data_IF_692983686547
#
_entry.id   IF_692983686547
#
_cell.length_a   1.000
_cell.length_b   1.000
_cell.length_c   1.000
_cell.angle_alpha   90.00
_cell.angle_beta   90.00
_cell.angle_gamma   90.00
#
_symmetry.space_group_name_H-M   'P 1'
#
loop_
_entity.id
_entity.type
_entity.pdbx_description
1 polymer ?
#
# COMPACT_ATOMS: atom_id res chain seq x y z
N UNK A 1 -12.62 16.64 -13.29
CA UNK A 1 -13.28 15.90 -12.24
C UNK A 1 -12.54 15.58 -10.88
N UNK A 2 -12.05 16.19 -9.80
CA UNK A 2 -11.17 15.94 -8.34
C UNK A 2 -12.41 15.06 -8.00
N UNK A 3 -11.13 13.99 -7.43
CA UNK A 3 -11.87 12.46 -6.17
C UNK A 3 -11.15 13.54 -5.34
N UNK A 4 -12.02 13.21 -4.01
CA UNK A 4 -11.17 13.88 -2.50
C UNK A 4 -11.47 12.23 -1.83
N UNK A 5 -10.37 11.38 -1.08
CA UNK A 5 -10.23 10.55 -0.19
C UNK A 5 -9.49 11.05 1.33
N UNK A 6 -10.47 11.64 1.91
CA UNK A 6 -10.09 12.39 3.15
C UNK A 6 -9.71 13.72 3.12
N UNK A 7 -8.71 13.85 3.54
CA UNK A 7 -8.14 15.15 3.37
C UNK A 7 -7.08 15.00 1.81
N UNK A 8 -7.10 14.03 0.93
CA UNK A 8 -6.17 13.87 0.08
C UNK A 8 -7.00 13.86 -1.08
N UNK A 9 -6.96 15.33 -1.79
CA UNK A 9 -7.48 15.78 -3.15
C UNK A 9 -6.79 15.14 -4.28
N UNK A 10 -7.45 14.16 -5.20
CA UNK A 10 -6.75 13.63 -6.61
C UNK A 10 -7.16 14.17 -7.41
N UNK A 11 -6.23 14.76 -8.45
CA UNK A 11 -6.61 15.50 -10.10
C UNK A 11 -7.39 14.52 -10.99
N UNK A 12 -7.62 13.42 -10.61
CA UNK A 12 -8.55 12.57 -11.57
C UNK A 12 -8.53 11.51 -10.77
N UNK A 13 -9.71 10.34 -10.88
CA UNK A 13 -10.59 9.23 -11.12
C UNK A 13 -9.82 8.07 -11.64
N UNK A 14 -8.56 8.14 -12.13
CA UNK A 14 -7.37 7.09 -12.38
C UNK A 14 -6.72 6.53 -11.69
N UNK A 15 -6.81 5.61 -11.00
CA UNK A 15 -6.25 5.19 -10.03
C UNK A 15 -5.02 3.70 -10.53
N UNK A 16 -3.73 3.55 -10.33
CA UNK A 16 -3.08 2.21 -10.69
C UNK A 16 -3.75 1.32 -8.89
N UNK A 17 -3.91 0.07 -9.38
CA UNK A 17 -3.91 -0.96 -8.34
C UNK A 17 -2.66 -1.31 -8.14
N UNK A 18 -2.84 -1.58 -7.13
CA UNK A 18 -1.90 -2.57 -6.32
C UNK A 18 -1.66 -3.77 -7.58
N UNK A 19 -0.03 -4.36 -7.77
CA UNK A 19 0.14 -5.48 -8.64
C UNK A 19 1.27 -6.31 -7.91
N UNK A 20 1.23 -7.06 -7.27
CA UNK A 20 2.94 -7.68 -6.20
C UNK A 20 3.60 -7.90 -7.88
N UNK A 21 5.00 -7.58 -7.49
CA UNK A 21 6.26 -7.93 -9.03
C UNK A 21 6.22 -6.72 -10.32
N UNK A 22 4.83 -6.33 -9.87
CA UNK A 22 4.60 -5.10 -11.49
C UNK A 22 4.55 -3.35 -10.81
N UNK A 23 3.65 -3.23 -9.87
CA UNK A 23 3.66 -1.57 -9.51
C UNK A 23 5.08 -1.19 -8.54
N UNK A 24 6.17 -1.80 -9.23
CA UNK A 24 7.56 -1.07 -8.19
C UNK A 24 7.55 0.52 -8.68
N UNK A 25 8.34 1.04 -7.93
CA UNK A 25 8.79 2.55 -8.07
C UNK A 25 8.93 3.02 -9.19
N UNK A 26 9.76 2.31 -10.40
CA UNK A 26 9.91 3.13 -11.62
C UNK A 26 8.63 2.96 -12.21
N UNK A 27 7.75 1.84 -11.87
CA UNK A 27 6.53 1.63 -12.89
C UNK A 27 5.25 2.73 -12.27
N UNK A 28 5.21 2.72 -10.78
CA UNK A 28 4.68 3.75 -10.62
C UNK A 28 4.65 5.57 -11.17
N UNK A 29 5.86 5.71 -10.90
CA UNK A 29 6.59 6.79 -11.34
C UNK A 29 6.10 7.49 -12.83
N UNK A 30 6.08 6.41 -13.81
CA UNK A 30 5.42 6.46 -14.91
C UNK A 30 4.26 6.58 -15.16
N UNK A 31 3.63 5.62 -14.54
CA UNK A 31 2.13 5.67 -14.36
C UNK A 31 1.52 7.01 -14.05
N UNK A 32 2.56 7.74 -12.84
CA UNK A 32 2.17 9.12 -12.64
C UNK A 32 2.37 10.19 -13.53
N UNK A 33 3.41 10.07 -14.34
CA UNK A 33 3.57 11.18 -15.55
C UNK A 33 3.06 10.91 -16.63
N UNK A 34 1.79 9.54 -16.63
CA UNK A 34 0.99 9.65 -17.75
C UNK A 34 -0.73 10.04 -17.27
N UNK A 35 -0.70 10.61 -16.04
CA UNK A 35 -1.74 11.16 -15.84
C UNK A 35 -2.64 10.56 -14.85
N UNK A 36 -2.21 9.01 -14.11
CA UNK A 36 -2.82 8.76 -13.02
C UNK A 36 -2.90 9.57 -11.87
N UNK A 37 -4.06 9.66 -11.08
CA UNK A 37 -4.52 10.58 -9.77
C UNK A 37 -3.77 9.90 -9.07
N UNK A 38 -3.90 9.02 -8.05
CA UNK A 38 -3.39 7.82 -7.45
C UNK A 38 -2.46 7.10 -8.03
N UNK A 39 -1.44 6.42 -6.96
CA UNK A 39 -0.75 5.07 -7.37
C UNK A 39 -0.79 4.33 -5.98
N UNK A 40 -0.85 3.16 -6.30
CA UNK A 40 -1.08 2.16 -5.34
C UNK A 40 0.75 1.14 -5.48
N UNK A 41 1.15 1.32 -3.89
CA UNK A 41 2.61 0.52 -4.07
C UNK A 41 1.74 -1.19 -3.79
N UNK A 42 2.91 -1.70 -3.59
CA UNK A 42 2.44 -3.57 -3.82
C UNK A 42 2.35 -3.99 -2.48
N UNK A 43 1.36 -4.69 -2.16
CA UNK A 43 0.78 -4.99 -0.40
C UNK A 43 1.61 -5.38 -0.12
N UNK A 44 2.24 -4.81 1.47
CA UNK A 44 3.00 -5.16 2.29
C UNK A 44 2.68 -5.88 3.63
N UNK A 45 3.73 -6.93 4.08
CA UNK A 45 3.11 -7.90 5.28
C UNK A 45 3.40 -6.61 6.63
N UNK A 46 2.32 -6.28 7.29
CA UNK A 46 2.94 -5.85 8.72
C UNK A 46 4.34 -6.81 9.68
N UNK A 47 3.69 -7.67 9.57
CA UNK A 47 5.05 -8.59 10.26
C UNK A 47 6.03 -8.50 9.65
N UNK A 48 6.15 -8.57 8.31
CA UNK A 48 7.21 -8.27 7.55
C UNK A 48 8.03 -7.01 8.03
N UNK A 49 7.63 -5.91 8.26
CA UNK A 49 7.75 -4.84 8.41
C UNK A 49 8.04 -4.66 9.85
N UNK A 50 7.37 -5.17 11.09
CA UNK A 50 7.74 -5.54 12.27
C UNK A 50 9.53 -6.22 12.47
N UNK A 51 9.67 -7.11 11.66
CA UNK A 51 10.51 -7.75 11.92
C UNK A 51 11.97 -7.09 10.91
N UNK A 52 11.80 -6.38 9.88
CA UNK A 52 12.18 -5.56 9.87
C UNK A 52 12.64 -6.18 8.33
N UNK A 53 12.37 -7.12 7.96
CA UNK A 53 12.80 -7.83 6.42
C UNK A 53 13.09 -6.93 5.52
N UNK A 54 14.41 -7.39 4.96
CA UNK A 54 15.07 -6.37 3.77
C UNK A 54 14.26 -6.22 2.67
N UNK A 55 13.91 -6.96 1.99
CA UNK A 55 12.66 -6.92 1.11
C UNK A 55 12.14 -6.14 1.43
N UNK A 56 11.04 -6.03 2.50
CA UNK A 56 10.45 -5.29 3.02
C UNK A 56 10.37 -3.94 2.95
N UNK A 57 11.97 -4.02 3.36
CA UNK A 57 12.26 -2.35 3.61
C UNK A 57 12.39 -1.72 2.07
N UNK A 58 12.95 -2.36 0.91
CA UNK A 58 12.86 -1.69 -0.61
C UNK A 58 11.52 -1.74 -0.88
N UNK A 59 10.32 -2.49 -0.08
CA UNK A 59 9.13 -1.97 -0.98
C UNK A 59 8.58 -0.85 -0.07
N UNK A 60 9.03 -0.38 0.74
CA UNK A 60 8.61 0.70 1.56
C UNK A 60 8.93 2.40 0.59
N UNK A 61 10.15 2.21 -0.11
CA UNK A 61 10.77 3.20 -0.58
C UNK A 61 9.61 4.05 -1.56
N UNK A 62 9.98 5.17 -1.45
CA UNK A 62 8.70 6.16 -2.14
C UNK A 62 9.43 7.66 -2.77
N UNK A 63 9.34 7.82 -3.89
CA UNK A 63 9.88 8.79 -4.66
C UNK A 63 8.95 9.73 -4.67
N UNK A 64 9.57 11.38 -4.44
CA UNK A 64 8.11 12.15 -4.12
C UNK A 64 7.98 12.77 -5.51
N UNK A 65 8.00 11.73 -6.98
CA UNK A 65 7.23 12.10 -8.56
C UNK A 65 6.18 11.17 -8.25
N UNK A 66 6.13 9.94 -7.56
CA UNK A 66 4.89 9.30 -7.47
C UNK A 66 3.86 10.23 -7.01
N UNK A 67 3.68 10.60 -5.76
CA UNK A 67 2.81 11.24 -4.69
C UNK A 67 1.80 11.88 -5.71
N UNK A 68 0.32 11.79 -5.34
CA UNK A 68 -0.07 10.92 -4.16
C UNK A 68 -0.14 9.26 -4.12
N UNK A 69 0.28 8.70 -3.42
CA UNK A 69 0.77 7.27 -2.98
C UNK A 69 -0.21 6.78 -1.95
N UNK A 70 -0.28 5.54 -2.38
CA UNK A 70 -1.20 4.88 -1.13
C UNK A 70 -0.18 3.93 -0.77
N UNK A 71 0.02 3.31 0.25
CA UNK A 71 0.37 2.02 0.87
C UNK A 71 -0.52 0.90 1.15
N UNK A 72 -0.52 -0.06 0.59
CA UNK A 72 -1.21 -1.10 1.04
C UNK A 72 -0.68 -2.25 1.95
N UNK A 73 -1.43 -2.39 3.17
CA UNK A 73 -1.01 -3.35 4.39
C UNK A 73 -1.76 -4.58 4.39
N UNK A 74 -1.06 -5.54 4.54
CA UNK A 74 -1.99 -6.66 5.17
C UNK A 74 -1.49 -7.50 6.27
N UNK A 75 -2.60 -8.38 7.32
CA UNK A 75 -1.98 -9.27 7.86
C UNK A 75 -3.42 -9.75 8.60
N UNK A 76 -2.57 -10.97 9.52
CA UNK A 76 -3.86 -11.25 10.23
C UNK A 76 -4.15 -11.07 11.54
N UNK A 77 -3.11 -10.33 12.21
CA UNK A 77 -2.70 -10.04 13.46
C UNK A 77 -3.78 -7.72 13.53
N UNK A 78 -4.50 -7.85 14.07
CA UNK A 78 -5.05 -6.25 13.49
C UNK A 78 -4.12 -5.42 14.43
N UNK A 79 -3.72 -6.01 15.64
CA UNK A 79 -2.90 -5.43 16.32
C UNK A 79 -1.74 -4.87 15.99
N UNK A 80 -0.99 -5.66 15.36
CA UNK A 80 0.50 -5.60 14.69
C UNK A 80 0.12 -4.17 13.58
N UNK A 81 -1.11 -4.58 12.35
CA UNK A 81 -1.23 -3.68 11.64
C UNK A 81 -1.28 -2.15 11.93
N UNK A 82 -2.65 -2.26 12.83
CA UNK A 82 -2.72 -0.67 13.69
C UNK A 82 -1.36 -0.55 14.19
N UNK A 83 -0.67 -0.98 14.66
CA UNK A 83 0.94 -0.59 15.45
C UNK A 83 1.76 0.02 13.82
N UNK A 84 2.17 -0.87 12.84
CA UNK A 84 2.94 -0.44 11.96
C UNK A 84 2.14 0.55 11.09
N UNK A 85 0.76 1.13 10.75
CA UNK A 85 0.32 1.73 10.30
C UNK A 85 0.29 3.13 11.39
N UNK A 86 0.68 3.32 12.11
CA UNK A 86 1.09 4.76 13.21
C UNK A 86 2.43 4.77 13.13
N UNK A 87 3.26 3.47 13.22
CA UNK A 87 4.70 3.73 12.88
C UNK A 87 4.93 4.50 11.47
N UNK A 88 4.15 4.05 10.77
CA UNK A 88 4.47 4.57 9.02
C UNK A 88 3.77 5.92 8.84
N UNK A 89 2.92 6.50 10.05
CA UNK A 89 2.25 7.90 9.52
C UNK A 89 2.82 9.24 9.11
N UNK A 90 4.24 9.06 9.79
CA UNK A 90 4.86 9.99 9.20
C UNK A 90 5.40 10.17 7.88
N UNK A 91 5.35 8.97 7.07
CA UNK A 91 6.36 8.29 6.15
C UNK A 91 5.80 9.11 5.09
N UNK A 92 6.04 9.21 4.08
CA UNK A 92 5.92 9.83 2.19
C UNK A 92 4.47 9.21 1.72
N UNK A 93 3.78 8.63 2.57
CA UNK A 93 2.78 7.71 2.00
C UNK A 93 1.10 8.46 2.44
N UNK A 94 0.45 9.05 1.06
CA UNK A 94 -1.03 9.67 1.58
C UNK A 94 -1.90 8.87 2.30
N UNK A 95 -2.10 7.97 1.84
CA UNK A 95 -3.46 6.68 2.14
C UNK A 95 -2.56 5.50 2.83
N UNK A 96 -3.54 5.18 3.58
CA UNK A 96 -3.17 3.46 3.85
C UNK A 96 -4.39 3.09 3.79
N UNK A 97 -4.22 1.75 2.78
CA UNK A 97 -5.11 0.75 2.41
C UNK A 97 -4.63 -0.44 3.11
N UNK A 98 -5.88 -1.29 3.47
CA UNK A 98 -5.82 -2.52 3.95
C UNK A 98 -6.50 -3.69 3.01
N UNK A 99 -5.34 -4.57 2.95
CA UNK A 99 -5.74 -5.53 1.52
C UNK A 99 -6.58 -6.76 2.86
N UNK A 100 -7.97 -7.01 2.29
CA UNK A 100 -8.61 -8.29 3.28
C UNK A 100 -9.24 -9.55 3.21
N UNK A 101 -8.50 -9.35 1.28
CA UNK A 101 -8.67 -10.64 0.23
C UNK A 101 -7.93 -10.83 -0.42
N UNK A 102 -6.72 -10.72 -0.17
CA UNK A 102 -5.96 -11.76 -1.26
C UNK A 102 -5.96 -13.20 -1.12
N UNK A 103 -6.37 -14.01 -3.01
CA UNK A 103 -6.45 -15.64 -2.66
C UNK A 103 -5.59 -16.07 -2.90
N UNK A 104 -3.81 -15.57 -3.44
CA UNK A 104 -3.21 -16.76 -2.96
C UNK A 104 -2.88 -17.08 -1.52
N UNK A 105 -2.56 -18.85 -1.92
CA UNK A 105 -2.55 -19.73 -0.73
C UNK A 105 -1.63 -19.21 0.48
N UNK A 106 -0.67 -18.37 -0.10
CA UNK A 106 0.45 -17.96 1.06
C UNK A 106 -0.40 -17.26 2.03
N UNK A 107 -0.94 -16.23 1.32
CA UNK A 107 -1.46 -14.80 2.09
C UNK A 107 -2.72 -15.08 2.74
N UNK A 108 -3.51 -16.32 1.99
CA UNK A 108 -4.74 -17.10 2.64
C UNK A 108 -4.27 -17.64 3.64
N UNK A 109 -3.60 -18.18 3.84
CA UNK A 109 -3.05 -19.00 5.43
C UNK A 109 -2.79 -17.69 6.56
N UNK A 110 -1.96 -16.33 6.09
CA UNK A 110 -2.03 -15.49 7.08
C UNK A 110 -3.01 -14.65 7.44
N UNK A 111 -4.15 -14.28 6.36
CA UNK A 111 -5.15 -13.81 6.37
C UNK A 111 -6.57 -14.33 6.98
N UNK A 112 -6.43 -15.91 6.92
CA UNK A 112 -7.68 -16.02 6.91
C UNK A 112 -8.43 -15.91 8.54
N UNK A 113 -7.53 -15.70 9.73
CA UNK A 113 -7.96 -15.49 11.03
C UNK A 113 -9.12 -14.03 11.16
N UNK A 114 -8.21 -12.96 10.20
CA UNK A 114 -8.92 -11.40 9.80
C UNK A 114 -10.07 -12.24 8.84
N UNK A 115 -10.26 -12.61 7.95
CA UNK A 115 -11.82 -12.73 7.35
C UNK A 115 -12.45 -13.46 8.13
N UNK A 116 -12.42 -14.33 9.05
CA UNK A 116 -13.57 -15.17 10.05
C UNK A 116 -13.74 -13.96 11.30
N UNK A 117 -13.49 -12.59 11.31
CA UNK A 117 -14.19 -11.74 12.07
C UNK A 117 -15.33 -11.22 11.64
#
# INVERSE_FOLDING_TARGET
>A
MTLKIGNVELENNVILAPMAGVTDMPYRILCREQGAGLVCMEMVSAKAILYKNKNTQELLKVDERERPVSLQLFGSDPDIVADIAASLEDGPYDIFDINMGCPVPKIVKETVKVLHL
#
